data_IF_270635366004
#
_entry.id   IF_270635366004
#
_cell.length_a   1.000
_cell.length_b   1.000
_cell.length_c   1.000
_cell.angle_alpha   90.00
_cell.angle_beta   90.00
_cell.angle_gamma   90.00
#
_symmetry.space_group_name_H-M   'P 1'
#
loop_
_entity.id
_entity.type
_entity.pdbx_description
1 polymer ?
#
# COMPACT_ATOMS: atom_id res chain seq x y z
N UNK A 1 26.34 -28.00 9.19
CA UNK A 1 26.13 -26.56 10.14
C UNK A 1 24.87 -26.01 9.63
N UNK A 2 24.04 -26.06 10.34
CA UNK A 2 22.76 -25.52 10.12
C UNK A 2 22.29 -23.92 10.14
N UNK A 3 21.86 -23.81 8.98
CA UNK A 3 21.50 -22.09 9.09
C UNK A 3 19.71 -22.51 9.59
N UNK A 4 20.14 -22.36 10.63
CA UNK A 4 18.42 -22.51 11.19
C UNK A 4 17.81 -21.02 11.28
N UNK A 5 16.80 -20.85 10.07
CA UNK A 5 16.40 -19.78 9.75
C UNK A 5 15.15 -19.70 10.75
N UNK A 6 15.48 -19.30 11.36
CA UNK A 6 14.17 -19.54 13.03
C UNK A 6 13.34 -18.50 12.46
N UNK A 7 12.06 -18.90 11.61
CA UNK A 7 10.94 -17.95 11.84
C UNK A 7 10.19 -18.04 13.30
N UNK A 8 10.83 -16.80 13.27
CA UNK A 8 10.22 -16.26 14.56
C UNK A 8 8.88 -15.65 14.51
N UNK A 9 7.68 -16.32 14.58
CA UNK A 9 6.52 -16.07 14.36
C UNK A 9 6.44 -15.41 15.65
N UNK A 10 6.59 -14.40 15.73
CA UNK A 10 6.13 -13.79 17.53
C UNK A 10 5.39 -12.37 16.53
N UNK A 11 4.06 -12.52 16.22
CA UNK A 11 2.40 -11.86 16.56
C UNK A 11 2.92 -10.59 15.73
N UNK A 12 3.47 -10.98 14.23
CA UNK A 12 3.33 -10.13 13.16
C UNK A 12 2.11 -9.56 13.14
N UNK A 13 1.30 -8.51 13.34
CA UNK A 13 0.09 -7.80 13.47
C UNK A 13 -0.33 -8.55 11.77
N UNK A 14 -1.31 -8.97 11.53
CA UNK A 14 -1.36 -9.66 10.21
C UNK A 14 -2.08 -8.51 9.66
N UNK A 15 -1.75 -7.63 8.96
CA UNK A 15 -2.32 -6.50 8.09
C UNK A 15 -3.59 -6.97 7.30
N UNK A 16 -4.90 -6.48 8.50
CA UNK A 16 -6.05 -7.23 7.66
C UNK A 16 -6.61 -5.64 6.35
N UNK A 17 -5.91 -6.33 5.02
CA UNK A 17 -6.27 -5.45 4.43
C UNK A 17 -7.46 -4.76 4.06
N UNK A 18 -8.87 -5.84 4.71
CA UNK A 18 -10.61 -5.20 4.47
C UNK A 18 -10.64 -4.76 5.12
N UNK A 19 -10.17 -4.94 6.90
CA UNK A 19 -10.21 -3.56 7.69
C UNK A 19 -9.94 -2.26 7.35
N UNK A 20 -8.71 -2.06 6.65
CA UNK A 20 -7.87 -0.81 6.00
C UNK A 20 -8.66 -0.82 5.35
N UNK A 21 -9.09 -1.21 4.08
CA UNK A 21 -10.01 -0.68 3.17
C UNK A 21 -11.26 -0.29 3.07
N UNK A 22 -12.17 -0.97 4.36
CA UNK A 22 -12.93 -0.66 4.99
C UNK A 22 -12.63 0.57 5.95
N UNK A 23 -12.16 1.33 6.16
CA UNK A 23 -11.56 1.90 7.27
C UNK A 23 -12.18 3.59 6.85
N UNK A 24 -13.54 4.12 7.34
CA UNK A 24 -14.39 4.44 7.09
C UNK A 24 -13.74 6.01 6.82
N UNK A 25 -13.33 6.74 6.01
CA UNK A 25 -12.56 8.67 5.61
C UNK A 25 -14.11 9.09 6.11
N UNK A 26 -14.21 10.18 7.05
CA UNK A 26 -15.63 10.50 7.45
C UNK A 26 -15.97 12.13 6.06
N UNK A 27 -14.64 12.31 5.27
CA UNK A 27 -14.84 13.47 4.55
C UNK A 27 -13.49 13.21 3.07
N UNK A 28 -14.40 13.50 2.29
CA UNK A 28 -13.85 13.34 1.09
C UNK A 28 -13.05 14.32 0.58
N UNK A 29 -11.55 14.17 0.26
CA UNK A 29 -10.69 15.47 -0.23
C UNK A 29 -11.25 16.16 -1.42
N UNK A 30 -11.07 17.98 -0.79
CA UNK A 30 -11.20 18.91 -1.85
C UNK A 30 -10.04 20.17 -1.91
N UNK A 31 -10.29 20.82 -2.34
CA UNK A 31 -9.24 22.16 -2.47
C UNK A 31 -9.18 22.74 -0.86
N UNK A 32 -10.29 22.75 -0.47
CA UNK A 32 -10.27 23.63 1.15
C UNK A 32 -9.74 22.66 2.21
N UNK A 33 -9.85 21.46 2.06
CA UNK A 33 -9.15 20.51 3.03
C UNK A 33 -8.00 19.89 2.52
N UNK A 34 -6.90 19.86 1.69
CA UNK A 34 -6.19 18.96 1.66
C UNK A 34 -5.09 18.85 2.34
N UNK A 35 -4.73 20.15 2.90
CA UNK A 35 -3.56 19.60 3.88
C UNK A 35 -3.81 19.01 5.39
N UNK A 36 -5.20 19.01 6.24
CA UNK A 36 -5.57 18.08 6.76
C UNK A 36 -5.99 16.87 6.50
N UNK A 37 -6.60 16.53 5.07
CA UNK A 37 -5.94 15.19 4.58
C UNK A 37 -4.79 14.12 4.76
N UNK A 38 -3.91 15.27 3.94
CA UNK A 38 -2.59 15.16 3.88
C UNK A 38 -1.77 14.85 4.78
N UNK A 39 -2.19 15.28 5.92
CA UNK A 39 -1.48 14.92 7.60
C UNK A 39 -2.02 13.49 8.09
N UNK A 40 -3.64 13.64 7.91
CA UNK A 40 -4.45 12.14 8.44
C UNK A 40 -3.59 11.00 7.61
N UNK A 41 -3.53 11.07 5.51
CA UNK A 41 -3.51 9.86 5.31
C UNK A 41 -1.38 9.91 5.21
N UNK A 42 -0.85 10.26 5.57
CA UNK A 42 0.66 10.03 6.46
C UNK A 42 0.30 9.28 7.82
N UNK A 43 -0.07 10.18 8.71
CA UNK A 43 -0.23 9.57 10.17
C UNK A 43 -0.99 7.87 10.05
N UNK A 44 -1.46 7.67 8.73
CA UNK A 44 -2.38 6.40 8.66
C UNK A 44 -1.60 5.60 7.89
N UNK A 45 -0.71 6.23 7.19
CA UNK A 45 0.81 5.73 6.31
C UNK A 45 1.77 5.12 7.78
N UNK A 46 1.55 6.15 8.83
CA UNK A 46 2.88 5.62 9.62
C UNK A 46 2.54 4.37 10.75
N UNK A 47 1.09 4.34 10.80
CA UNK A 47 0.77 3.30 11.18
C UNK A 47 0.49 1.85 10.79
N UNK A 48 0.54 1.85 9.45
CA UNK A 48 1.16 1.01 8.51
C UNK A 48 1.71 1.03 7.61
N UNK A 49 3.03 0.49 8.21
CA UNK A 49 4.69 0.54 7.72
C UNK A 49 4.33 -0.07 6.32
N UNK A 50 4.05 -0.11 5.31
CA UNK A 50 4.34 0.00 3.82
C UNK A 50 5.36 -0.91 4.13
N UNK A 51 5.61 -2.05 3.99
CA UNK A 51 6.97 -2.73 3.57
C UNK A 51 8.07 -1.80 2.88
N UNK A 52 8.92 -1.12 3.25
CA UNK A 52 8.90 0.25 2.59
C UNK A 52 10.46 -0.48 1.61
N UNK A 53 10.18 -1.15 1.46
CA UNK A 53 11.37 -2.32 1.57
C UNK A 53 11.10 -2.63 -0.20
N UNK A 54 10.80 -1.58 -1.01
CA UNK A 54 11.15 -1.71 -2.67
C UNK A 54 12.61 -2.28 -3.27
N UNK A 55 12.73 -3.50 -2.76
CA UNK A 55 13.93 -3.96 -3.68
C UNK A 55 13.76 -4.64 -4.08
N UNK A 56 12.77 -4.73 -5.53
CA UNK A 56 12.79 -5.67 -6.15
C UNK A 56 12.49 -7.20 -5.80
N UNK A 57 11.20 -7.14 -5.24
CA UNK A 57 11.17 -8.66 -4.76
C UNK A 57 10.89 -9.56 -6.01
N UNK A 58 11.83 -10.56 -6.30
CA UNK A 58 10.99 -11.59 -7.78
C UNK A 58 9.70 -12.08 -7.94
N UNK A 59 9.54 -11.93 -8.40
CA UNK A 59 7.89 -12.62 -8.91
C UNK A 59 7.68 -14.12 -8.32
N UNK A 60 8.85 -14.69 -8.93
CA UNK A 60 9.23 -16.28 -8.54
C UNK A 60 10.63 -16.39 -7.85
N UNK A 61 10.88 -17.41 -6.98
CA UNK A 61 11.86 -17.89 -6.18
C UNK A 61 12.11 -19.65 -6.53
N UNK A 62 13.32 -19.51 -6.61
CA UNK A 62 13.52 -21.38 -6.21
C UNK A 62 13.00 -21.83 -5.44
N UNK A 63 12.58 -23.18 -5.77
CA UNK A 63 12.13 -24.02 -4.35
C UNK A 63 13.27 -24.89 -3.61
N UNK A 64 13.22 -25.26 -2.52
CA UNK A 64 14.41 -26.43 -2.43
C UNK A 64 14.50 -27.69 -2.84
N UNK A 65 13.67 -27.62 -3.80
CA UNK A 65 13.84 -29.22 -5.13
C UNK A 65 13.96 -28.61 -6.35
N UNK A 66 14.71 -27.08 -6.71
CA UNK A 66 14.78 -26.23 -7.54
C UNK A 66 14.10 -26.03 -8.96
N UNK A 67 12.41 -26.08 -8.76
CA UNK A 67 11.54 -25.77 -8.95
C UNK A 67 11.00 -23.99 -8.90
N UNK A 68 10.74 -23.24 -10.05
CA UNK A 68 10.06 -21.80 -9.88
C UNK A 68 8.77 -21.96 -9.29
N UNK A 69 9.31 -21.31 -8.04
CA UNK A 69 7.70 -20.99 -7.38
C UNK A 69 7.21 -19.93 -6.90
N UNK A 70 5.93 -19.12 -7.24
CA UNK A 70 5.40 -17.70 -6.36
C UNK A 70 6.08 -17.62 -5.30
N UNK A 71 6.49 -15.89 -5.09
CA UNK A 71 7.06 -15.43 -4.10
C UNK A 71 5.84 -14.83 -3.34
N UNK A 72 5.72 -15.99 -2.39
CA UNK A 72 4.68 -15.50 -1.21
C UNK A 72 4.37 -13.86 -0.84
N UNK A 73 6.30 -13.68 -0.39
CA UNK A 73 6.43 -12.53 0.01
C UNK A 73 6.38 -11.23 -1.08
N UNK A 74 6.64 -11.51 -2.51
CA UNK A 74 5.65 -10.55 -3.56
C UNK A 74 4.02 -10.27 -3.48
N UNK A 75 3.58 -11.78 -3.63
CA UNK A 75 2.58 -11.52 -3.63
C UNK A 75 1.09 -11.05 -2.58
N UNK A 76 1.87 -11.19 -0.90
CA UNK A 76 1.71 -10.12 -0.11
C UNK A 76 1.98 -8.38 -0.17
N UNK A 77 2.89 -8.31 -0.92
CA UNK A 77 3.19 -7.27 -1.10
C UNK A 77 2.08 -6.10 -2.06
N UNK A 78 2.11 -7.03 -3.09
CA UNK A 78 1.54 -6.55 -4.37
C UNK A 78 -0.39 -6.74 -3.84
N UNK A 79 -0.37 -7.64 -2.73
CA UNK A 79 -1.76 -7.00 -2.16
C UNK A 79 -2.10 -6.00 -1.13
N UNK A 80 -0.82 -5.70 -0.72
CA UNK A 80 -0.96 -4.92 0.24
C UNK A 80 -0.99 -3.47 -0.51
N UNK A 81 0.05 -3.34 -1.16
CA UNK A 81 -0.30 -2.26 -2.11
C UNK A 81 -1.52 -2.00 -2.95
N UNK A 82 -2.26 -2.92 -3.55
CA UNK A 82 -3.87 -2.72 -3.81
C UNK A 82 -4.93 -2.14 -3.06
N UNK A 83 -4.55 -2.94 -1.61
CA UNK A 83 -5.18 -2.47 -0.80
C UNK A 83 -5.40 -1.03 -0.34
N UNK A 84 -3.97 -0.71 -0.52
CA UNK A 84 -3.89 0.62 -0.03
C UNK A 84 -3.70 1.67 -1.41
N UNK A 85 -3.79 1.18 -2.34
CA UNK A 85 -4.11 1.95 -3.87
C UNK A 85 -5.96 2.27 -3.70
N UNK A 86 -6.48 1.45 -3.36
CA UNK A 86 -8.04 0.97 -3.31
C UNK A 86 -8.58 2.14 -2.06
N UNK A 87 -8.06 1.68 -0.85
CA UNK A 87 -8.14 2.56 0.29
C UNK A 87 -8.15 4.56 -0.47
N UNK A 88 -6.75 4.49 -0.61
CA UNK A 88 -6.03 5.92 -0.95
C UNK A 88 -7.35 6.86 -2.00
N UNK A 89 -7.78 5.68 -3.18
CA UNK A 89 -8.89 6.14 -3.97
C UNK A 89 -10.23 6.33 -3.40
N UNK A 90 -10.33 5.45 -2.33
CA UNK A 90 -11.81 5.62 -1.28
C UNK A 90 -11.70 7.32 -0.97
N UNK A 91 -10.71 7.67 -0.38
CA UNK A 91 -10.67 8.72 0.17
C UNK A 91 -10.61 10.00 -0.32
N UNK A 92 -10.64 9.96 -1.90
CA UNK A 92 -10.82 10.96 -2.98
C UNK A 92 -12.59 11.03 -3.51
N UNK A 93 -12.57 12.80 -3.59
CA UNK A 93 -13.81 12.93 -3.57
C UNK A 93 -13.82 12.49 -5.68
N UNK A 94 -14.86 12.08 -5.76
CA UNK A 94 -15.19 11.42 -7.33
C UNK A 94 -14.50 12.48 -8.31
N UNK A 95 -14.78 13.50 -7.91
CA UNK A 95 -14.16 14.97 -9.31
C UNK A 95 -12.94 15.11 -9.00
N UNK A 96 -12.13 14.04 -8.63
CA UNK A 96 -10.59 14.08 -8.76
C UNK A 96 -10.26 12.42 -9.42
N UNK A 97 -11.13 12.02 -9.54
CA UNK A 97 -10.98 10.14 -10.28
C UNK A 97 -10.67 10.17 -11.20
N UNK A 98 -11.10 11.39 -12.31
CA UNK A 98 -10.59 11.21 -13.85
C UNK A 98 -9.05 11.79 -13.74
N UNK A 99 -9.06 12.54 -13.04
CA UNK A 99 -7.44 13.13 -13.06
C UNK A 99 -6.17 12.17 -12.42
N UNK A 100 -6.50 10.83 -11.74
CA UNK A 100 -6.13 9.73 -11.15
C UNK A 100 -6.01 8.73 -12.13
N UNK A 101 -6.51 8.88 -13.49
CA UNK A 101 -6.99 7.61 -14.24
C UNK A 101 -5.41 7.28 -14.85
N UNK A 102 -4.89 6.26 -14.51
CA UNK A 102 -3.70 5.92 -15.10
C UNK A 102 -2.32 5.84 -14.26
N UNK A 103 -2.58 6.47 -12.91
CA UNK A 103 -2.09 7.00 -11.91
C UNK A 103 -2.19 5.47 -10.78
N UNK A 104 -2.79 4.71 -10.77
CA UNK A 104 -3.20 3.83 -9.76
C UNK A 104 -2.94 2.19 -9.89
N UNK A 105 -1.65 2.52 -10.50
CA UNK A 105 -0.73 1.18 -10.86
C UNK A 105 0.27 1.14 -9.49
N UNK A 106 0.22 2.08 -8.63
CA UNK A 106 0.66 1.61 -7.30
C UNK A 106 0.03 2.72 -6.25
N UNK A 107 0.18 2.30 -4.42
CA UNK A 107 0.10 3.29 -3.72
C UNK A 107 0.46 4.86 -4.07
N UNK A 108 2.15 4.76 -4.19
CA UNK A 108 3.02 5.90 -4.30
C UNK A 108 2.87 6.45 -5.46
N UNK A 109 2.44 5.70 -6.63
CA UNK A 109 2.35 6.71 -8.21
C UNK A 109 0.62 7.20 -8.05
N UNK A 110 0.39 6.79 -6.93
CA UNK A 110 -1.42 7.72 -6.79
C UNK A 110 -1.02 8.54 -5.75
N UNK A 111 -0.11 8.22 -4.44
CA UNK A 111 0.33 9.35 -3.56
C UNK A 111 0.46 10.75 -4.14
N UNK A 112 1.89 10.53 -5.12
CA UNK A 112 2.33 11.45 -5.87
C UNK A 112 1.44 12.61 -7.03
N UNK A 113 0.64 11.85 -7.76
CA UNK A 113 -0.26 12.41 -8.48
C UNK A 113 -1.37 13.15 -7.99
N UNK A 114 -1.92 12.91 -6.17
CA UNK A 114 -2.70 13.35 -5.45
C UNK A 114 -1.62 15.02 -4.78
N UNK A 115 -0.51 14.55 -4.19
CA UNK A 115 0.37 15.80 -4.13
C UNK A 115 1.02 16.74 -5.18
N UNK A 116 0.51 16.41 -6.33
CA UNK A 116 0.59 17.34 -7.50
C UNK A 116 -0.82 18.02 -7.82
N UNK A 117 -1.77 17.36 -7.58
CA UNK A 117 -3.05 17.84 -7.96
C UNK A 117 -3.20 19.73 -7.01
N UNK A 118 -3.14 18.77 -5.71
CA UNK A 118 -3.30 19.73 -4.43
C UNK A 118 -1.81 20.58 -4.08
N UNK A 119 -1.07 19.80 -4.52
CA UNK A 119 0.35 21.00 -4.20
C UNK A 119 0.38 22.05 -4.78
N UNK A 120 -0.33 22.94 -5.63
CA UNK A 120 0.25 23.99 -6.06
C UNK A 120 -0.49 25.38 -4.82
#
# INVERSE_FOLDING_TARGET
MEFVCSFDSTTRRDFNSVAFATQKVATLVDDSNFLAWKQHVLLVLKTHPLQQSVSVLPHTITDDAGHLVENLTFVQYEQQDSTLSAWLLSTVSASFHNQLIGSSSSAFTLWEALTRIFGT
#
